data_IF_427364075531
#
_entry.id   IF_427364075531
#
_cell.length_a   1.000
_cell.length_b   1.000
_cell.length_c   1.000
_cell.angle_alpha   90.00
_cell.angle_beta   90.00
_cell.angle_gamma   90.00
#
_symmetry.space_group_name_H-M   'P 1'
#
loop_
_entity.id
_entity.type
_entity.pdbx_description
1 polymer ?
#
# COMPACT_ATOMS: atom_id res chain seq x y z
N UNK A 1 50.51 19.12 -2.39
CA UNK A 1 51.44 19.71 -2.51
C UNK A 1 51.76 20.08 -3.94
N UNK A 2 51.72 20.80 -4.94
CA UNK A 2 52.21 21.16 -6.11
C UNK A 2 53.11 22.70 -6.46
N UNK A 3 54.45 22.14 -7.19
CA UNK A 3 55.26 22.97 -7.37
C UNK A 3 55.48 22.85 -8.98
N UNK A 4 55.01 24.81 -9.12
CA UNK A 4 55.53 24.79 -10.54
C UNK A 4 56.57 25.93 -10.72
N UNK A 5 57.64 25.62 -11.81
CA UNK A 5 58.72 26.53 -11.97
C UNK A 5 58.54 27.12 -13.14
N UNK A 6 59.02 28.90 -12.69
CA UNK A 6 58.88 29.62 -13.72
C UNK A 6 60.66 30.07 -13.36
N UNK A 7 61.19 29.19 -15.06
CA UNK A 7 62.16 29.28 -15.58
C UNK A 7 62.86 30.86 -15.93
N UNK A 8 63.30 31.51 -15.19
CA UNK A 8 64.12 32.71 -15.32
C UNK A 8 65.31 33.27 -14.33
N UNK A 9 66.74 32.20 -14.77
CA UNK A 9 67.88 32.58 -14.49
C UNK A 9 68.45 31.42 -14.67
N UNK A 10 69.83 31.41 -14.97
CA UNK A 10 70.55 29.96 -15.51
C UNK A 10 70.81 28.97 -14.62
N UNK A 11 70.11 27.43 -14.46
CA UNK A 11 70.14 26.87 -13.83
C UNK A 11 71.26 26.14 -14.89
N UNK A 12 72.73 24.92 -14.38
CA UNK A 12 72.90 24.20 -15.27
C UNK A 12 71.90 23.08 -15.13
N UNK A 13 71.38 22.43 -15.95
CA UNK A 13 69.99 21.43 -16.13
C UNK A 13 71.05 19.87 -15.79
N UNK A 14 71.35 19.26 -14.47
CA UNK A 14 71.19 18.14 -14.90
C UNK A 14 70.46 17.14 -15.97
N UNK A 15 71.28 16.63 -16.66
CA UNK A 15 70.37 15.68 -17.30
C UNK A 15 70.01 14.47 -16.95
N UNK A 16 68.93 14.66 -17.27
CA UNK A 16 67.74 13.64 -16.63
C UNK A 16 68.00 12.21 -17.65
N UNK A 17 68.69 11.52 -17.55
CA UNK A 17 68.59 9.94 -17.95
C UNK A 17 67.34 8.65 -17.38
N UNK A 18 67.64 8.15 -17.98
CA UNK A 18 66.54 6.93 -18.66
C UNK A 18 66.42 5.72 -17.45
N UNK A 19 67.40 6.00 -16.10
CA UNK A 19 67.29 5.08 -15.61
C UNK A 19 66.90 5.57 -14.03
N UNK A 20 66.86 5.19 -12.65
CA UNK A 20 65.98 5.12 -11.44
C UNK A 20 67.34 5.01 -10.65
N UNK A 21 68.32 5.71 -10.96
CA UNK A 21 69.59 5.54 -9.99
C UNK A 21 70.46 6.73 -10.10
N UNK A 22 70.09 7.92 -9.57
CA UNK A 22 71.25 9.15 -9.63
C UNK A 22 70.40 10.24 -8.78
N UNK A 23 71.09 11.31 -8.77
CA UNK A 23 71.12 12.23 -7.67
C UNK A 23 70.14 13.23 -8.69
N UNK A 24 69.78 13.40 -9.58
CA UNK A 24 68.36 13.98 -10.52
C UNK A 24 67.57 13.60 -10.32
N UNK A 25 67.11 12.50 -9.05
CA UNK A 25 65.92 12.00 -8.44
C UNK A 25 65.80 12.68 -7.39
N UNK A 26 64.59 13.04 -7.19
CA UNK A 26 63.62 14.08 -6.29
C UNK A 26 63.73 12.68 -4.96
N UNK A 27 64.56 12.31 -4.29
CA UNK A 27 64.74 11.36 -3.00
C UNK A 27 64.13 12.60 -1.64
N UNK A 28 63.54 12.19 -1.04
CA UNK A 28 62.64 12.67 -0.22
C UNK A 28 62.57 11.50 1.44
N UNK A 29 63.98 11.49 1.79
CA UNK A 29 63.73 10.54 2.70
C UNK A 29 63.90 11.69 4.75
N UNK A 30 63.66 10.86 5.54
CA UNK A 30 62.97 11.71 6.69
C UNK A 30 64.80 12.47 7.23
N UNK A 31 64.83 13.63 8.30
CA UNK A 31 65.88 14.59 8.17
C UNK A 31 66.42 15.45 7.05
N UNK A 32 65.70 15.73 5.71
CA UNK A 32 65.89 16.23 4.81
C UNK A 32 65.33 17.59 4.96
N UNK A 33 66.07 18.96 4.08
CA UNK A 33 65.12 20.13 4.08
C UNK A 33 65.31 19.69 2.47
N UNK A 34 64.07 21.12 2.89
CA UNK A 34 63.63 21.40 0.76
C UNK A 34 63.76 22.57 1.18
N UNK A 35 64.43 23.24 0.03
CA UNK A 35 64.87 24.77 0.09
C UNK A 35 64.27 24.83 -1.17
N UNK A 36 63.10 25.94 -1.61
CA UNK A 36 62.07 26.28 -2.24
C UNK A 36 62.69 27.75 -2.57
N UNK A 37 63.60 28.02 -3.79
CA UNK A 37 63.93 29.48 -3.91
C UNK A 37 62.63 29.98 -4.88
N UNK A 38 62.41 31.03 -5.07
CA UNK A 38 61.60 31.66 -5.51
C UNK A 38 60.24 31.36 -5.86
N UNK A 39 59.74 29.95 -5.41
CA UNK A 39 58.70 29.64 -5.75
C UNK A 39 57.36 30.00 -4.45
N UNK A 40 55.89 29.60 -4.83
CA UNK A 40 54.75 29.62 -3.93
C UNK A 40 54.34 28.41 -3.45
N UNK A 41 54.19 28.49 -2.27
CA UNK A 41 53.49 26.95 -2.15
C UNK A 41 52.48 27.27 -1.63
N UNK A 42 51.87 26.79 -2.36
CA UNK A 42 49.99 26.70 -2.25
C UNK A 42 49.30 25.06 -1.39
N UNK A 43 48.58 25.25 -0.63
CA UNK A 43 48.05 24.25 0.34
C UNK A 43 46.74 24.05 -0.97
N UNK A 44 46.40 22.73 -1.36
CA UNK A 44 45.38 22.47 -1.88
C UNK A 44 43.99 22.70 -1.11
N UNK A 45 43.21 23.03 -1.71
CA UNK A 45 42.04 23.63 -0.88
C UNK A 45 41.13 22.05 -1.03
N UNK A 46 40.11 22.15 0.27
CA UNK A 46 39.73 21.13 0.53
C UNK A 46 38.59 20.68 -0.76
N UNK A 47 38.60 19.32 -1.18
CA UNK A 47 36.97 19.08 -2.12
C UNK A 47 35.82 19.29 -1.85
N UNK A 48 35.02 19.88 -2.59
CA UNK A 48 34.11 20.39 -2.12
C UNK A 48 32.92 18.68 -2.48
N UNK A 49 31.91 18.56 -1.87
CA UNK A 49 31.44 17.18 -1.97
C UNK A 49 30.33 17.32 -2.40
N UNK A 50 29.66 18.41 -2.00
CA UNK A 50 28.44 18.63 -2.29
C UNK A 50 27.79 18.22 -3.98
N UNK A 51 28.45 18.73 -4.58
CA UNK A 51 28.00 17.88 -6.42
C UNK A 51 28.10 16.60 -5.95
N UNK A 52 28.49 15.91 -5.06
CA UNK A 52 28.86 14.35 -5.50
C UNK A 52 27.60 13.93 -4.75
N UNK A 53 27.12 15.07 -3.48
CA UNK A 53 25.93 14.35 -3.10
C UNK A 53 24.80 14.69 -3.94
N UNK A 54 24.24 15.79 -4.73
CA UNK A 54 23.37 16.32 -5.88
C UNK A 54 23.06 15.67 -6.93
N UNK A 55 24.50 14.81 -7.08
CA UNK A 55 24.40 13.77 -8.46
C UNK A 55 24.00 12.51 -7.65
N UNK A 56 24.40 12.20 -6.33
CA UNK A 56 23.66 11.15 -5.61
C UNK A 56 21.78 11.39 -5.84
N UNK A 57 21.52 12.21 -5.20
CA UNK A 57 20.27 12.69 -5.17
C UNK A 57 19.31 12.60 -6.70
N UNK A 58 20.20 13.45 -7.34
CA UNK A 58 19.38 12.99 -8.76
C UNK A 58 18.97 11.84 -9.59
N UNK A 59 20.07 10.60 -8.97
CA UNK A 59 19.85 9.59 -9.46
C UNK A 59 18.85 8.57 -9.12
N UNK A 60 18.76 8.94 -7.62
CA UNK A 60 17.74 8.59 -6.78
C UNK A 60 16.05 8.83 -7.28
N UNK A 61 16.46 10.52 -7.67
CA UNK A 61 14.63 10.66 -8.71
C UNK A 61 15.07 10.29 -9.42
N UNK A 62 16.00 9.99 -11.02
CA UNK A 62 15.71 9.19 -11.84
C UNK A 62 15.10 7.76 -11.56
N UNK A 63 15.60 6.88 -11.01
CA UNK A 63 15.49 5.96 -10.48
C UNK A 63 13.55 5.93 -9.68
N UNK A 64 13.45 6.62 -9.17
CA UNK A 64 11.71 6.51 -8.68
C UNK A 64 10.74 7.06 -9.72
N UNK A 65 11.56 7.85 -10.66
CA UNK A 65 10.13 7.97 -11.80
C UNK A 65 10.51 7.23 -12.90
N UNK A 66 11.34 6.58 -13.37
CA UNK A 66 11.71 5.40 -14.35
C UNK A 66 10.52 4.06 -13.56
N UNK A 67 11.08 3.56 -11.84
CA UNK A 67 10.88 2.62 -11.75
C UNK A 67 8.88 2.86 -10.93
N UNK A 68 8.41 4.02 -11.00
CA UNK A 68 7.02 4.65 -10.60
C UNK A 68 7.11 4.16 -8.94
N UNK A 69 7.99 4.07 -8.00
CA UNK A 69 8.62 4.19 -6.59
C UNK A 69 8.80 5.17 -6.01
N UNK A 70 7.46 5.90 -5.06
CA UNK A 70 7.77 6.69 -4.40
C UNK A 70 8.91 7.47 -3.78
N UNK A 71 9.65 8.16 -4.32
CA UNK A 71 11.10 8.70 -3.64
C UNK A 71 11.51 8.44 -2.37
N UNK A 72 10.16 8.42 -1.16
CA UNK A 72 10.32 8.04 0.11
C UNK A 72 10.94 7.05 0.36
N UNK A 73 10.65 6.40 -0.38
CA UNK A 73 11.24 4.83 -0.08
C UNK A 73 12.38 4.67 0.08
N UNK A 74 12.80 5.29 -1.33
CA UNK A 74 14.63 5.25 -1.77
C UNK A 74 15.52 6.36 -0.78
N UNK A 75 14.98 7.12 -0.11
CA UNK A 75 15.43 8.61 0.55
C UNK A 75 14.21 8.49 1.73
N UNK A 76 14.95 7.95 3.08
CA UNK A 76 14.23 7.78 3.98
C UNK A 76 14.24 9.58 4.59
N UNK A 77 13.07 9.79 4.89
CA UNK A 77 12.68 11.41 5.06
C UNK A 77 13.87 12.19 5.99
N UNK A 78 14.36 12.39 5.95
CA UNK A 78 14.76 12.79 7.72
C UNK A 78 14.21 14.14 7.80
N UNK A 79 12.78 13.58 9.07
CA UNK A 79 11.79 14.73 9.57
C UNK A 79 11.19 16.05 8.55
N UNK A 80 9.90 16.24 9.08
CA UNK A 80 9.29 17.29 9.27
C UNK A 80 8.51 17.53 7.52
N UNK A 81 8.50 16.79 6.78
CA UNK A 81 7.94 16.76 5.55
C UNK A 81 7.11 15.21 4.54
N UNK A 82 6.54 14.87 5.67
CA UNK A 82 5.35 13.36 5.64
C UNK A 82 4.69 14.18 4.72
N UNK A 83 4.32 13.93 3.82
CA UNK A 83 3.18 14.19 2.70
C UNK A 83 2.01 13.69 3.67
N UNK A 84 0.80 15.00 3.60
CA UNK A 84 -0.65 14.24 3.88
C UNK A 84 -1.34 12.80 3.62
N UNK A 85 -1.75 12.23 4.12
CA UNK A 85 -2.32 10.45 3.82
C UNK A 85 -2.98 10.92 2.79
N UNK A 86 -3.58 11.97 1.80
CA UNK A 86 -3.97 11.64 0.39
C UNK A 86 -2.93 12.28 -0.36
N UNK A 87 -1.20 12.96 -0.73
CA UNK A 87 -0.48 13.03 -1.09
C UNK A 87 -0.03 12.19 -1.21
N UNK A 88 0.12 11.37 -0.07
CA UNK A 88 0.61 10.02 0.20
C UNK A 88 0.27 8.91 -0.83
N UNK A 89 -1.12 8.81 -1.05
CA UNK A 89 -1.83 8.35 -1.68
C UNK A 89 -1.72 8.16 -3.31
N UNK A 90 -1.66 9.60 -3.58
CA UNK A 90 -1.59 10.08 -5.14
C UNK A 90 -0.34 9.73 -5.56
N UNK A 91 1.40 10.07 -4.56
CA UNK A 91 2.16 9.22 -4.94
C UNK A 91 2.06 8.44 -5.33
N UNK A 92 1.69 7.12 -4.26
CA UNK A 92 1.50 5.64 -4.32
C UNK A 92 0.92 4.98 -5.53
N UNK A 93 -0.37 5.83 -5.91
CA UNK A 93 -1.00 5.57 -7.55
C UNK A 93 -0.21 5.21 -8.27
N UNK A 94 1.05 5.56 -8.46
CA UNK A 94 1.39 5.01 -9.80
C UNK A 94 2.02 3.16 -9.39
N UNK A 95 2.65 2.95 -8.33
CA UNK A 95 3.16 1.83 -7.70
C UNK A 95 1.74 0.79 -7.88
N UNK A 96 0.45 1.34 -7.46
CA UNK A 96 -0.69 0.70 -7.23
C UNK A 96 -0.86 0.32 -8.67
N UNK A 97 -0.96 1.25 -10.04
CA UNK A 97 -1.01 0.67 -11.19
C UNK A 97 -0.27 -0.54 -11.86
N UNK A 98 1.19 -0.28 -11.09
CA UNK A 98 1.97 -1.79 -11.76
C UNK A 98 1.70 -2.55 -10.82
N UNK A 99 1.33 -2.85 -9.58
CA UNK A 99 1.05 -4.04 -8.89
C UNK A 99 -0.41 -4.96 -9.41
N UNK A 100 -1.45 -3.74 -10.11
CA UNK A 100 -2.43 -3.79 -10.98
C UNK A 100 -2.23 -4.47 -12.36
N UNK A 101 -1.47 -4.26 -12.95
CA UNK A 101 -1.02 -4.59 -13.72
C UNK A 101 -0.37 -6.15 -14.04
N UNK A 102 0.58 -6.96 -12.42
CA UNK A 102 1.04 -7.73 -12.33
C UNK A 102 0.04 -8.69 -11.68
N UNK A 103 -0.87 -8.24 -11.07
CA UNK A 103 -2.26 -8.91 -10.82
C UNK A 103 -2.94 -9.67 -12.16
N UNK A 104 -2.78 -8.74 -13.15
CA UNK A 104 -3.80 -8.86 -14.46
C UNK A 104 -2.82 -10.51 -14.94
N UNK A 105 -1.65 -10.24 -14.80
CA UNK A 105 -0.52 -11.22 -15.52
C UNK A 105 -0.47 -12.41 -15.00
N UNK A 106 -0.12 -12.40 -13.56
CA UNK A 106 -0.21 -13.81 -12.97
C UNK A 106 -1.56 -14.14 -12.47
N UNK A 107 -2.74 -13.58 -12.55
CA UNK A 107 -4.57 -13.86 -12.46
C UNK A 107 -4.19 -14.60 -13.65
N UNK A 108 -3.65 -14.61 -15.16
CA UNK A 108 -3.89 -15.67 -15.81
C UNK A 108 -3.35 -16.49 -15.78
N UNK A 109 -2.02 -16.38 -15.26
CA UNK A 109 -0.94 -18.05 -15.24
C UNK A 109 -1.58 -18.83 -13.95
N UNK A 110 -2.45 -17.68 -13.20
CA UNK A 110 -2.86 -18.98 -12.02
C UNK A 110 -4.03 -19.30 -12.41
N UNK A 111 -4.75 -18.71 -13.57
CA UNK A 111 -6.14 -19.23 -14.04
C UNK A 111 -6.04 -20.43 -14.69
N UNK A 112 -4.51 -20.70 -15.72
CA UNK A 112 -4.47 -21.51 -16.88
C UNK A 112 -4.04 -22.66 -15.81
N UNK A 113 -3.02 -22.49 -14.55
CA UNK A 113 -2.38 -23.81 -14.12
C UNK A 113 -3.10 -24.46 -13.26
N UNK A 114 -4.87 -23.64 -12.64
CA UNK A 114 -5.85 -24.39 -12.63
C UNK A 114 -6.42 -24.90 -13.49
N UNK A 115 -6.49 -24.52 -14.57
CA UNK A 115 -7.17 -25.73 -15.59
C UNK A 115 -6.25 -26.41 -15.91
N UNK A 116 -5.63 -26.81 -16.16
CA UNK A 116 -4.67 -27.87 -16.53
C UNK A 116 -4.79 -29.12 -15.46
N UNK A 117 -4.74 -28.26 -13.77
CA UNK A 117 -5.20 -28.76 -12.59
C UNK A 117 -6.13 -30.11 -12.65
N UNK A 118 -7.46 -28.88 -12.82
CA UNK A 118 -8.76 -29.49 -13.38
C UNK A 118 -8.50 -30.57 -13.99
N UNK A 119 -8.05 -30.54 -15.99
CA UNK A 119 -8.42 -31.01 -16.77
C UNK A 119 -7.45 -32.79 -15.96
N UNK A 120 -6.39 -32.81 -15.56
CA UNK A 120 -5.56 -33.50 -15.09
C UNK A 120 -6.55 -34.51 -14.23
N UNK A 121 -7.23 -33.76 -12.91
CA UNK A 121 -8.30 -34.63 -12.10
C UNK A 121 -9.12 -34.92 -12.56
N UNK A 122 -10.07 -34.32 -13.45
CA UNK A 122 -10.94 -34.86 -14.59
C UNK A 122 -10.95 -35.95 -14.91
N UNK A 123 -9.35 -36.42 -15.66
CA UNK A 123 -8.78 -37.47 -16.36
C UNK A 123 -8.48 -38.85 -15.41
N UNK A 124 -7.95 -38.13 -13.78
CA UNK A 124 -7.20 -39.23 -13.23
C UNK A 124 -7.93 -39.36 -11.48
N UNK A 125 -8.50 -38.57 -11.74
CA UNK A 125 -9.22 -38.91 -10.20
C UNK A 125 -10.45 -38.91 -10.24
N UNK A 126 -10.85 -38.62 -8.84
CA UNK A 126 -12.17 -39.43 -8.77
C UNK A 126 -13.44 -37.59 -8.43
N UNK A 127 -14.69 -37.75 -9.07
CA UNK A 127 -15.99 -37.08 -8.66
C UNK A 127 -15.72 -35.43 -8.95
N UNK A 128 -15.27 -34.94 -9.87
CA UNK A 128 -15.33 -33.34 -9.65
C UNK A 128 -16.15 -33.41 -10.83
N UNK A 129 -17.14 -32.09 -9.98
CA UNK A 129 -18.76 -31.67 -10.70
C UNK A 129 -18.43 -31.16 -12.31
N UNK A 130 -18.72 -32.01 -13.23
CA UNK A 130 -18.62 -31.08 -14.70
C UNK A 130 -19.12 -29.46 -14.88
N UNK A 131 -18.33 -28.52 -15.23
CA UNK A 131 -18.68 -27.62 -14.94
C UNK A 131 -18.59 -26.51 -16.55
N UNK A 132 -19.00 -26.89 -17.39
CA UNK A 132 -18.88 -25.87 -18.61
C UNK A 132 -20.03 -25.16 -19.41
N UNK A 133 -19.12 -23.51 -19.07
CA UNK A 133 -18.26 -23.32 -19.21
C UNK A 133 -16.96 -23.76 -17.97
N UNK A 134 -15.93 -23.66 -17.93
CA UNK A 134 -14.91 -24.14 -16.99
C UNK A 134 -14.24 -22.22 -17.10
N UNK A 135 -14.84 -21.67 -15.91
CA UNK A 135 -14.41 -20.32 -15.64
C UNK A 135 -13.85 -20.43 -14.68
N UNK A 136 -12.48 -20.21 -14.51
CA UNK A 136 -11.85 -19.90 -13.12
C UNK A 136 -10.67 -18.55 -13.16
N UNK A 137 -10.88 -17.87 -11.95
CA UNK A 137 -10.27 -16.35 -12.04
C UNK A 137 -9.82 -16.57 -10.91
N UNK A 138 -8.53 -15.94 -11.14
CA UNK A 138 -7.56 -15.28 -10.08
C UNK A 138 -8.07 -13.88 -9.04
N UNK A 139 -9.08 -14.25 -8.00
CA UNK A 139 -9.13 -13.02 -7.03
C UNK A 139 -8.38 -12.20 -6.28
N UNK A 140 -8.01 -11.38 -6.57
CA UNK A 140 -7.07 -10.69 -6.10
C UNK A 140 -7.20 -9.54 -4.88
N UNK A 141 -6.63 -9.66 -3.71
CA UNK A 141 -6.82 -8.12 -2.47
C UNK A 141 -6.73 -7.02 -3.35
N UNK A 142 -7.11 -5.87 -3.33
CA UNK A 142 -7.24 -4.71 -3.48
C UNK A 142 -5.65 -4.59 -3.07
N UNK A 143 -5.05 -4.15 -3.85
CA UNK A 143 -3.82 -3.26 -3.96
C UNK A 143 -3.52 -1.95 -3.25
N UNK A 144 -4.29 -1.68 -3.12
CA UNK A 144 -4.25 -0.11 -2.13
C UNK A 144 -4.35 -0.42 -0.90
N UNK A 145 -3.34 0.29 -0.13
CA UNK A 145 -3.86 0.28 1.15
C UNK A 145 -5.22 0.65 1.52
N UNK A 146 -5.86 0.13 2.25
CA UNK A 146 -7.67 -0.37 2.87
C UNK A 146 -7.36 1.38 4.01
N UNK A 147 -8.32 2.38 3.01
CA UNK A 147 -9.07 3.42 3.69
C UNK A 147 -10.31 3.37 4.06
N UNK A 148 -10.93 2.59 5.56
CA UNK A 148 -12.07 2.45 5.75
C UNK A 148 -12.77 3.69 5.56
N UNK A 149 -12.24 5.29 5.73
CA UNK A 149 -13.11 5.97 6.01
C UNK A 149 -13.28 6.46 3.83
N UNK A 150 -12.80 5.95 3.01
CA UNK A 150 -13.10 6.12 1.56
C UNK A 150 -13.84 5.17 1.63
N UNK A 151 -14.16 3.85 1.81
CA UNK A 151 -14.58 2.68 1.57
C UNK A 151 -16.35 3.05 2.13
N UNK A 152 -16.08 3.64 3.27
CA UNK A 152 -17.57 4.07 4.34
C UNK A 152 -18.39 4.96 3.13
N UNK A 153 -17.41 6.56 2.49
CA UNK A 153 -18.14 7.04 1.87
C UNK A 153 -18.65 6.81 0.60
N UNK A 154 -18.02 6.19 0.01
CA UNK A 154 -18.25 5.00 -1.37
C UNK A 154 -19.31 4.01 -1.32
N UNK A 155 -19.93 3.50 -0.22
CA UNK A 155 -20.51 2.61 0.88
C UNK A 155 -21.69 3.69 0.61
N UNK A 156 -21.82 4.92 1.39
CA UNK A 156 -22.65 6.13 1.67
C UNK A 156 -23.30 6.76 0.28
N UNK A 157 -22.58 6.83 -0.34
CA UNK A 157 -22.59 7.37 -1.41
C UNK A 157 -23.60 6.43 -2.93
N UNK A 158 -23.07 5.04 -2.48
CA UNK A 158 -24.31 3.91 -3.26
C UNK A 158 -25.31 3.90 -2.72
N UNK A 159 -25.41 3.70 -1.49
CA UNK A 159 -26.88 3.81 -0.52
C UNK A 159 -28.34 5.08 -0.70
N UNK A 160 -27.24 6.04 -0.90
CA UNK A 160 -27.87 7.31 -1.83
C UNK A 160 -29.03 7.22 -2.94
N UNK A 161 -27.46 6.68 -3.66
CA UNK A 161 -28.08 6.53 -5.33
C UNK A 161 -29.17 5.43 -5.18
N UNK A 162 -29.64 4.91 -4.50
CA UNK A 162 -30.72 3.46 -4.61
C UNK A 162 -29.63 2.28 -5.15
N UNK A 163 -28.53 1.91 -4.86
CA UNK A 163 -27.77 0.84 -5.36
C UNK A 163 -28.43 -0.28 -4.63
N UNK A 164 -28.82 -1.98 -4.94
CA UNK A 164 -29.20 -2.66 -4.11
C UNK A 164 -27.57 -3.29 -3.38
N UNK A 165 -27.98 -3.73 -2.08
CA UNK A 165 -27.17 -4.14 -1.04
C UNK A 165 -26.26 -4.48 -1.54
N UNK A 166 -26.57 -6.25 -2.30
CA UNK A 166 -26.11 -6.99 -2.90
C UNK A 166 -24.51 -6.44 -3.84
N UNK A 167 -25.06 -5.25 -4.94
CA UNK A 167 -23.64 -4.58 -5.25
C UNK A 167 -23.17 -3.72 -4.79
N UNK A 168 -23.64 -3.28 -3.23
CA UNK A 168 -22.41 -2.38 -2.37
C UNK A 168 -21.50 -3.15 -1.89
N UNK A 169 -22.35 -4.22 -1.56
CA UNK A 169 -20.86 -5.28 -0.51
C UNK A 169 -20.23 -6.07 -1.57
N UNK A 170 -20.79 -6.50 -2.65
CA UNK A 170 -19.47 -6.83 -3.54
C UNK A 170 -18.60 -5.70 -4.11
N UNK A 171 -18.64 -4.64 -4.14
CA UNK A 171 -18.25 -3.51 -4.39
C UNK A 171 -16.96 -3.12 -3.79
N UNK A 172 -17.43 -3.52 -2.43
CA UNK A 172 -16.63 -3.41 -0.98
C UNK A 172 -15.53 -4.64 -1.14
N UNK A 173 -15.68 -5.62 -1.89
CA UNK A 173 -14.70 -6.73 -1.80
C UNK A 173 -15.33 -7.86 -0.33
N UNK A 174 -16.46 -7.52 -0.20
CA UNK A 174 -17.17 -8.95 0.77
C UNK A 174 -17.08 -10.36 -0.56
N UNK A 175 -16.58 -11.34 0.42
CA UNK A 175 -17.10 -12.55 -0.35
C UNK A 175 -18.13 -12.94 -0.61
N UNK A 176 -18.47 -13.94 -1.73
CA UNK A 176 -19.77 -14.67 -1.77
C UNK A 176 -20.44 -15.11 -0.66
N UNK A 177 -19.59 -15.36 0.02
CA UNK A 177 -20.03 -16.73 1.33
C UNK A 177 -20.23 -15.46 2.81
N UNK A 178 -19.80 -13.99 2.48
CA UNK A 178 -19.65 -13.35 3.76
C UNK A 178 -21.30 -12.63 3.43
N UNK A 179 -21.82 -12.17 2.38
CA UNK A 179 -23.00 -11.63 1.20
C UNK A 179 -24.10 -12.77 1.74
N UNK A 180 -23.93 -14.24 1.48
CA UNK A 180 -24.72 -15.01 2.22
C UNK A 180 -25.19 -14.88 3.72
N UNK A 181 -23.93 -14.70 4.58
CA UNK A 181 -23.74 -14.64 5.59
C UNK A 181 -25.06 -12.92 6.24
N UNK A 182 -24.75 -11.95 5.56
CA UNK A 182 -25.22 -10.87 5.62
C UNK A 182 -26.50 -10.86 5.40
N UNK A 183 -27.42 -11.42 3.92
CA UNK A 183 -28.31 -11.55 3.65
C UNK A 183 -29.59 -12.88 4.52
N UNK A 184 -28.44 -13.74 4.84
CA UNK A 184 -29.22 -14.57 6.06
C UNK A 184 -29.37 -13.96 7.66
N UNK A 185 -29.00 -12.99 7.73
CA UNK A 185 -28.76 -12.33 9.07
C UNK A 185 -30.38 -11.23 9.26
N UNK A 186 -29.70 -10.19 7.71
CA UNK A 186 -31.00 -9.71 7.21
C UNK A 186 -32.20 -10.52 7.45
N UNK A 187 -32.65 -11.60 6.75
CA UNK A 187 -33.84 -12.34 6.77
C UNK A 187 -34.41 -12.61 7.59
N UNK A 188 -33.14 -12.78 9.07
CA UNK A 188 -33.99 -13.19 10.68
C UNK A 188 -34.05 -11.78 10.86
N UNK A 189 -33.30 -10.58 10.91
CA UNK A 189 -34.45 -9.12 10.98
C UNK A 189 -35.29 -9.15 10.86
N UNK A 190 -35.58 -9.53 9.94
CA UNK A 190 -36.68 -8.92 8.80
C UNK A 190 -37.80 -9.51 9.26
N UNK A 191 -37.75 -10.60 9.76
CA UNK A 191 -39.00 -11.72 10.40
C UNK A 191 -38.81 -12.10 11.69
N UNK A 192 -38.04 -11.36 12.24
CA UNK A 192 -37.90 -10.82 13.60
C UNK A 192 -38.41 -9.71 13.77
N UNK A 193 -38.77 -8.59 12.96
CA UNK A 193 -39.39 -7.20 12.64
C UNK A 193 -40.77 -7.66 12.57
N UNK A 194 -41.11 -8.23 11.76
CA UNK A 194 -42.37 -8.98 10.65
C UNK A 194 -43.41 -9.85 11.59
N UNK A 195 -42.55 -10.84 12.64
CA UNK A 195 -43.20 -11.18 13.92
C UNK A 195 -43.66 -10.49 15.00
N UNK A 196 -42.55 -8.82 15.00
CA UNK A 196 -42.78 -8.04 16.35
C UNK A 196 -43.95 -7.26 15.93
N UNK A 197 -44.13 -7.08 14.83
CA UNK A 197 -45.44 -5.87 14.02
C UNK A 197 -46.85 -6.91 14.12
N UNK A 198 -46.14 -8.08 13.63
CA UNK A 198 -47.62 -9.42 13.94
C UNK A 198 -47.94 -9.72 15.29
N UNK A 199 -47.43 -9.89 16.24
CA UNK A 199 -47.19 -9.45 17.81
C UNK A 199 -48.42 -8.89 18.28
N UNK A 200 -47.44 -7.17 18.04
CA UNK A 200 -48.33 -6.28 18.43
C UNK A 200 -49.39 -6.24 17.68
N UNK A 201 -49.88 -6.30 16.48
CA UNK A 201 -50.80 -6.22 15.92
C UNK A 201 -52.15 -7.73 16.60
N UNK A 202 -51.77 -8.61 16.87
CA UNK A 202 -52.50 -9.56 17.53
C UNK A 202 -52.89 -9.11 18.85
N UNK A 203 -52.11 -8.36 20.00
CA UNK A 203 -51.72 -7.84 21.08
C UNK A 203 -53.28 -6.82 21.02
N UNK A 204 -53.50 -5.84 20.13
CA UNK A 204 -53.98 -5.19 20.10
C UNK A 204 -55.70 -5.23 19.26
N UNK A 205 -55.72 -6.60 18.35
CA UNK A 205 -56.56 -6.68 18.45
C UNK A 205 -57.45 -7.58 19.57
N UNK A 206 -56.63 -8.39 20.36
CA UNK A 206 -57.09 -8.95 21.73
C UNK A 206 -57.52 -8.36 22.75
N UNK A 207 -57.34 -6.83 22.56
CA UNK A 207 -57.59 -5.75 23.18
C UNK A 207 -58.74 -5.25 23.28
N UNK A 208 -58.87 -5.60 21.59
CA UNK A 208 -60.57 -4.81 21.50
C UNK A 208 -61.38 -6.17 21.60
N UNK A 209 -61.49 -7.07 21.42
CA UNK A 209 -61.94 -8.01 22.03
C UNK A 209 -62.65 -8.35 23.30
N UNK A 210 -62.00 -8.07 24.52
CA UNK A 210 -62.46 -7.89 26.21
C UNK A 210 -63.96 -7.19 25.86
N UNK A 211 -65.02 -7.89 26.11
CA UNK A 211 -66.17 -7.82 26.23
C UNK A 211 -66.39 -6.74 28.05
N UNK A 212 -66.36 -5.65 27.73
CA UNK A 212 -66.94 -5.12 28.93
C UNK A 212 -68.34 -5.19 29.66
N UNK A 213 -67.87 -6.86 30.53
CA UNK A 213 -69.00 -7.23 31.62
C UNK A 213 -68.14 -8.24 32.14
N UNK A 214 -67.80 -6.85 33.22
CA UNK A 214 -68.18 -7.72 34.93
C UNK A 214 -68.20 -6.51 35.55
N UNK A 215 -69.40 -6.10 36.01
CA UNK A 215 -69.75 -5.40 36.96
C UNK A 215 -69.58 -6.51 38.66
N UNK A 216 -69.16 -5.70 39.61
CA UNK A 216 -68.73 -6.33 41.02
C UNK A 216 -69.75 -6.72 41.19
N UNK A 217 -70.13 -7.88 42.17
CA UNK A 217 -70.94 -8.11 43.22
C UNK A 217 -70.98 -7.34 44.25
N UNK A 218 -72.37 -6.21 44.47
CA UNK A 218 -72.83 -6.02 45.53
C UNK A 218 -72.70 -7.15 46.37
N UNK A 219 -72.13 -6.89 47.67
CA UNK A 219 -72.22 -7.55 48.84
C UNK A 219 -73.35 -6.77 49.79
N UNK A 220 -74.14 -7.29 49.86
CA UNK A 220 -75.70 -7.49 50.80
C UNK A 220 -75.63 -8.68 52.01
N UNK A 221 -75.50 -7.66 53.31
CA UNK A 221 -75.50 -8.69 54.25
C UNK A 221 -76.99 -9.24 54.55
N UNK A 222 -76.89 -10.49 55.25
CA UNK A 222 -77.87 -10.80 56.38
C UNK A 222 -79.06 -11.94 56.19
N UNK A 223 -78.82 -12.95 56.96
CA UNK A 223 -80.15 -13.64 57.14
C UNK A 223 -80.45 -14.88 57.47
N UNK A 224 -80.19 -15.80 58.80
CA UNK A 224 -80.33 -16.77 59.18
C UNK A 224 -82.00 -17.48 58.71
N UNK A 225 -81.11 -18.88 59.16
CA UNK A 225 -81.95 -19.82 59.57
C UNK A 225 -81.46 -21.49 59.31
#
# INVERSE_FOLDING_TARGET
MLAEYTTEGGFNPIADDANIEGDDELHISPARVIQVDNARVHRLEAANLLPMIETKEAFVQAIAGVSRIPVYYLQPVGGAEVPSGEALKQLESGLVKRVQERQLVFGQAWADAMEIAYNIAKTFGAGLPEVEPLNIQAQWTDANVRNELQQAQVAEAYKRLGVPDDVVWTTLGFTPTDIAGFKGQARREEAVTVAAIAGELRRAGLAAQRPADSTPPVQQNGGIL
#
